data_IF_198942993803
#
_entry.id   IF_198942993803
#
_cell.length_a   1.000
_cell.length_b   1.000
_cell.length_c   1.000
_cell.angle_alpha   90.00
_cell.angle_beta   90.00
_cell.angle_gamma   90.00
#
_symmetry.space_group_name_H-M   'P 1'
#
loop_
_entity.id
_entity.type
_entity.pdbx_description
1 polymer ?
#
# COMPACT_ATOMS: atom_id res chain seq x y z
N UNK A 1 -15.18 14.95 7.63
CA UNK A 1 -14.55 14.22 6.73
C UNK A 1 -13.03 13.73 7.31
N UNK A 2 -12.43 13.06 8.11
CA UNK A 2 -11.36 12.69 8.68
C UNK A 2 -10.12 12.15 7.38
N UNK A 3 -9.16 12.80 6.81
CA UNK A 3 -8.76 12.90 5.97
C UNK A 3 -7.56 11.17 6.23
N UNK A 4 -7.54 10.06 5.63
CA UNK A 4 -6.97 9.21 6.03
C UNK A 4 -5.47 10.06 5.78
N UNK A 5 -4.57 9.48 6.86
CA UNK A 5 -3.05 10.56 6.88
C UNK A 5 -2.31 8.76 6.81
N UNK A 6 -1.59 8.37 5.60
CA UNK A 6 -1.01 7.73 5.60
C UNK A 6 0.34 8.18 5.60
N UNK A 7 1.24 7.57 6.89
CA UNK A 7 3.09 8.06 6.47
C UNK A 7 3.59 6.86 5.20
N UNK A 8 4.14 7.72 4.49
CA UNK A 8 4.79 6.86 2.94
C UNK A 8 6.17 6.56 3.93
N UNK A 9 6.35 4.97 3.65
CA UNK A 9 7.15 4.42 3.92
C UNK A 9 8.58 4.89 3.43
N UNK A 10 8.71 5.11 2.35
CA UNK A 10 10.08 5.72 1.84
C UNK A 10 10.61 7.09 2.34
N UNK A 11 9.74 8.21 2.66
CA UNK A 11 10.03 9.26 2.56
C UNK A 11 10.39 9.71 4.61
N UNK A 12 9.07 8.61 5.39
CA UNK A 12 8.59 9.24 6.63
C UNK A 12 7.43 10.25 6.48
N UNK A 13 7.25 10.95 5.49
CA UNK A 13 6.17 12.13 5.33
C UNK A 13 4.61 11.67 5.23
N UNK A 14 3.87 12.29 6.28
CA UNK A 14 2.49 12.29 5.69
C UNK A 14 1.53 12.82 5.14
N UNK A 15 2.20 12.20 3.62
CA UNK A 15 2.08 12.70 1.98
C UNK A 15 1.81 11.88 1.08
N UNK A 16 1.01 10.60 1.47
CA UNK A 16 0.55 10.13 0.76
C UNK A 16 -1.23 10.37 0.44
N UNK A 17 -1.73 10.02 -0.43
CA UNK A 17 -3.03 11.41 -1.08
C UNK A 17 -3.21 9.98 -1.88
N UNK A 18 -5.04 9.30 -1.66
CA UNK A 18 -5.59 8.47 -2.46
C UNK A 18 -5.53 9.50 -4.56
N UNK A 19 -5.02 8.79 -5.03
CA UNK A 19 -5.35 9.35 -6.54
C UNK A 19 -6.56 8.88 -6.45
N UNK A 20 -7.72 9.54 -7.14
CA UNK A 20 -8.98 8.77 -8.06
C UNK A 20 -8.75 8.49 -9.21
N UNK A 21 -8.42 7.26 -9.52
CA UNK A 21 -8.17 6.13 -10.53
C UNK A 21 -9.85 5.86 -11.20
N UNK A 22 -10.31 7.08 -12.08
CA UNK A 22 -11.41 6.90 -12.94
C UNK A 22 -10.78 5.56 -13.87
N UNK A 23 -11.41 4.33 -13.40
CA UNK A 23 -11.30 3.02 -14.11
C UNK A 23 -12.33 3.35 -15.56
N UNK A 24 -11.88 4.07 -16.81
CA UNK A 24 -13.23 3.64 -17.55
C UNK A 24 -13.27 2.03 -18.78
N UNK A 25 -14.74 1.76 -18.22
CA UNK A 25 -15.33 0.97 -18.91
C UNK A 25 -14.47 -0.53 -18.42
N UNK A 26 -14.09 -1.10 -17.49
CA UNK A 26 -13.68 -2.25 -17.35
C UNK A 26 -14.06 -2.60 -15.30
N UNK A 27 -14.78 -1.79 -14.86
CA UNK A 27 -15.73 -2.47 -13.58
C UNK A 27 -15.97 -3.90 -13.08
N UNK A 28 -16.39 -4.28 -14.34
CA UNK A 28 -16.91 -5.50 -14.47
C UNK A 28 -16.09 -6.66 -14.46
N UNK A 29 -14.87 -7.10 -14.71
CA UNK A 29 -14.05 -8.16 -14.86
C UNK A 29 -12.66 -7.74 -13.50
N UNK A 30 -12.90 -6.68 -13.08
CA UNK A 30 -11.92 -6.48 -11.89
C UNK A 30 -12.82 -6.84 -10.45
N UNK A 31 -13.81 -6.59 -10.55
CA UNK A 31 -14.71 -7.09 -9.91
C UNK A 31 -15.28 -8.11 -9.19
N UNK A 32 -15.49 -8.55 -10.43
CA UNK A 32 -15.60 -10.93 -10.58
C UNK A 32 -14.17 -11.51 -9.96
N UNK A 33 -13.34 -11.19 -10.50
CA UNK A 33 -11.77 -11.37 -9.79
C UNK A 33 -11.47 -11.80 -8.50
N UNK A 34 -12.48 -10.54 -7.34
CA UNK A 34 -11.95 -10.18 -6.31
C UNK A 34 -13.39 -11.10 -4.68
N UNK A 35 -13.84 -11.32 -5.35
CA UNK A 35 -14.74 -12.46 -4.23
C UNK A 35 -14.97 -11.72 -2.85
N UNK A 36 -15.22 -10.46 -2.99
CA UNK A 36 -16.19 -9.86 -1.83
C UNK A 36 -16.47 -8.51 -1.88
N UNK A 37 -16.23 -7.17 -1.16
CA UNK A 37 -16.44 -6.15 -0.88
C UNK A 37 -14.73 -5.44 -1.11
N UNK A 38 -14.70 -5.88 -1.78
CA UNK A 38 -13.18 -5.45 -1.84
C UNK A 38 -12.72 -4.22 -2.53
N UNK A 39 -11.92 -3.31 -1.55
CA UNK A 39 -11.34 -1.93 -2.18
C UNK A 39 -10.71 -1.94 -2.46
N UNK A 40 -9.93 -0.97 -3.71
CA UNK A 40 -8.69 -0.89 -4.00
C UNK A 40 -8.20 0.39 -4.02
N UNK A 41 -7.18 1.16 -3.83
CA UNK A 41 -6.97 2.69 -4.02
C UNK A 41 -5.32 2.81 -4.36
N UNK A 42 -5.36 3.52 -5.33
CA UNK A 42 -3.88 3.90 -5.46
C UNK A 42 -3.42 5.07 -4.96
N UNK A 43 -2.06 5.47 -3.74
CA UNK A 43 -1.49 6.54 -3.29
C UNK A 43 -0.30 7.08 -3.65
N UNK A 44 -0.74 7.95 -3.93
CA UNK A 44 1.28 8.99 -4.36
C UNK A 44 1.43 9.55 -3.39
N UNK A 45 3.15 9.79 -2.90
CA UNK A 45 3.41 10.25 -2.27
C UNK A 45 3.96 12.17 -2.62
N UNK A 46 3.06 12.99 -2.67
CA UNK A 46 3.40 14.59 -2.69
C UNK A 46 4.93 14.87 -2.61
N UNK A 47 5.64 13.96 -1.84
CA UNK A 47 7.35 14.42 -1.36
C UNK A 47 8.08 13.80 -2.47
N UNK A 48 8.11 12.62 -2.21
CA UNK A 48 8.59 12.08 -2.60
C UNK A 48 8.23 11.21 -4.37
N UNK A 49 7.04 11.53 -4.65
CA UNK A 49 6.71 10.80 -5.76
C UNK A 49 6.47 9.29 -5.73
N UNK A 50 6.30 8.69 -4.67
CA UNK A 50 6.08 7.34 -4.53
C UNK A 50 5.16 6.74 -4.54
N UNK A 51 4.76 5.37 -5.51
CA UNK A 51 3.01 5.16 -5.17
C UNK A 51 3.40 3.44 -4.83
N UNK A 52 2.02 3.43 -4.39
CA UNK A 52 1.33 2.45 -3.41
C UNK A 52 -0.17 2.23 -4.04
N UNK A 53 -0.20 0.93 -4.41
CA UNK A 53 -1.58 0.11 -4.39
C UNK A 53 -2.12 -0.24 -3.08
N UNK A 54 -3.29 0.06 -2.68
CA UNK A 54 -4.00 -0.67 -1.16
C UNK A 54 -4.90 -1.24 -1.86
N UNK A 55 -4.89 -2.93 -1.39
CA UNK A 55 -6.13 -3.12 -1.49
C UNK A 55 -6.89 -3.71 0.09
N UNK A 56 -8.35 -3.16 0.36
CA UNK A 56 -8.78 -3.79 1.95
C UNK A 56 -9.96 -4.75 0.85
N UNK A 57 -9.94 -5.56 2.09
CA UNK A 57 -10.24 -6.90 2.19
C UNK A 57 -11.29 -7.05 3.66
N UNK A 58 -12.75 -6.82 3.13
CA UNK A 58 -13.42 -7.39 4.61
C UNK A 58 -14.15 -8.27 4.84
N UNK A 59 -13.39 -9.46 5.86
CA UNK A 59 -14.11 -10.48 6.27
C UNK A 59 -15.89 -10.14 6.62
N UNK A 60 -16.45 -11.56 6.89
CA UNK A 60 -17.74 -11.48 7.57
C UNK A 60 -17.96 -11.34 9.07
N UNK A 61 -16.80 -11.47 9.49
CA UNK A 61 -16.33 -12.13 11.21
C UNK A 61 -15.89 -10.06 11.29
N UNK A 62 -16.23 -9.19 10.56
CA UNK A 62 -15.86 -7.77 10.82
C UNK A 62 -13.72 -7.68 10.74
N UNK A 63 -13.52 -8.56 10.51
CA UNK A 63 -12.35 -8.19 10.58
C UNK A 63 -11.61 -7.80 9.26
N UNK A 64 -10.40 -6.78 9.41
CA UNK A 64 -10.10 -6.26 8.30
C UNK A 64 -9.11 -6.21 7.74
N UNK A 65 -8.39 -6.67 6.71
CA UNK A 65 -6.92 -6.63 5.96
C UNK A 65 -6.81 -5.59 4.85
N UNK A 66 -6.11 -4.66 5.33
CA UNK A 66 -5.55 -3.66 3.94
C UNK A 66 -4.11 -4.02 3.40
N UNK A 67 -3.75 -4.93 2.55
CA UNK A 67 -2.58 -4.35 1.62
C UNK A 67 -2.07 -3.67 1.12
N UNK A 68 -1.01 -3.22 1.11
CA UNK A 68 -0.51 -1.84 0.29
C UNK A 68 1.15 -2.54 0.03
N UNK A 69 0.91 -2.56 -1.17
CA UNK A 69 2.18 -3.03 -2.71
C UNK A 69 2.65 -1.54 -3.11
N UNK A 70 4.05 -1.83 -3.08
CA UNK A 70 4.54 -0.58 -3.78
C UNK A 70 4.90 -1.11 -5.25
N UNK A 71 4.69 0.19 -5.51
CA UNK A 71 4.30 0.10 -7.67
C UNK A 71 5.38 1.25 -8.33
N UNK A 72 6.23 0.69 -7.96
CA UNK A 72 8.13 1.04 -8.79
C UNK A 72 8.50 0.03 -10.07
N UNK A 73 7.88 -0.88 -10.22
CA UNK A 73 8.67 -2.58 -11.50
C UNK A 73 9.42 -2.76 -10.82
N UNK A 74 9.65 -3.08 -9.60
CA UNK A 74 11.15 -3.48 -9.01
C UNK A 74 10.78 -4.71 -8.59
N UNK A 75 10.92 -5.70 -8.84
CA UNK A 75 11.07 -7.01 -8.86
C UNK A 75 12.46 -7.55 -7.33
N UNK A 76 12.19 -7.98 -5.90
CA UNK A 76 10.94 -8.60 -5.63
C UNK A 76 9.67 -8.09 -5.35
N UNK A 77 8.39 -7.97 -5.93
CA UNK A 77 7.65 -6.99 -4.79
C UNK A 77 7.34 -6.63 -3.41
N UNK A 78 7.82 -5.20 -2.85
CA UNK A 78 7.66 -5.26 -1.64
C UNK A 78 5.93 -4.91 -1.28
N UNK A 79 5.44 -5.71 -0.39
CA UNK A 79 3.98 -5.30 0.23
C UNK A 79 4.48 -5.44 1.73
N UNK A 80 2.93 -4.60 2.40
CA UNK A 80 3.10 -4.68 4.06
C UNK A 80 1.65 -5.35 3.58
N UNK A 81 0.93 -5.44 5.13
CA UNK A 81 -0.43 -5.80 5.43
C UNK A 81 -0.87 -5.03 6.66
N UNK A 82 -2.13 -4.58 6.74
CA UNK A 82 -2.33 -4.16 8.13
C UNK A 82 -3.08 -5.21 8.86
N UNK A 83 -3.30 -5.34 9.38
CA UNK A 83 -4.04 -6.29 10.23
C UNK A 83 -5.24 -5.46 11.14
N UNK A 84 -6.77 -5.29 11.00
CA UNK A 84 -7.24 -4.40 11.83
C UNK A 84 -8.84 -5.42 12.47
N UNK A 85 -9.10 -4.35 13.42
CA UNK A 85 -10.57 -5.15 13.64
C UNK A 85 -11.41 -4.35 13.79
N UNK A 86 -11.28 -3.11 12.59
CA UNK A 86 -12.15 -1.85 13.32
C UNK A 86 -12.14 -1.15 11.39
N UNK A 87 -12.95 -1.35 10.37
CA UNK A 87 -13.25 -1.72 8.79
C UNK A 87 -12.99 0.00 8.45
N UNK A 88 -13.30 0.95 9.60
CA UNK A 88 -14.13 2.54 9.19
C UNK A 88 -12.79 3.22 9.36
N UNK A 89 -11.60 2.99 9.52
CA UNK A 89 -10.63 4.37 9.00
C UNK A 89 -8.97 3.62 9.32
N UNK A 90 -8.48 3.47 7.85
CA UNK A 90 -6.67 3.36 8.08
C UNK A 90 -6.10 4.16 8.14
N UNK A 91 -5.32 4.43 9.74
CA UNK A 91 -4.29 5.15 10.09
C UNK A 91 -3.64 4.30 10.58
N UNK A 92 -2.52 4.51 11.39
CA UNK A 92 -1.01 3.83 12.07
C UNK A 92 -1.55 3.50 13.13
N UNK A 93 -2.42 4.44 13.60
CA UNK A 93 -3.20 4.20 15.03
C UNK A 93 -4.75 3.19 15.42
N UNK A 94 -4.89 2.68 13.96
CA UNK A 94 -6.20 1.34 13.94
C UNK A 94 -5.65 0.24 13.66
N UNK A 95 -4.26 0.37 13.40
CA UNK A 95 -3.93 -0.97 12.81
C UNK A 95 -2.92 -1.61 14.28
N UNK A 96 -3.64 -3.19 14.12
CA UNK A 96 -3.06 -4.42 15.56
C UNK A 96 -2.29 -4.59 14.94
N UNK A 97 -1.72 -5.38 13.75
CA UNK A 97 -0.13 -5.93 13.54
C UNK A 97 0.14 -5.41 12.02
N UNK A 98 1.03 -4.78 11.63
CA UNK A 98 1.57 -4.96 10.38
C UNK A 98 2.86 -6.19 10.27
N UNK A 99 2.38 -6.94 8.91
CA UNK A 99 3.10 -7.97 8.26
C UNK A 99 3.95 -7.49 6.99
N UNK A 100 4.95 -7.71 7.13
CA UNK A 100 5.83 -7.15 6.23
C UNK A 100 6.29 -8.22 5.22
N UNK A 101 6.48 -7.86 3.51
CA UNK A 101 6.79 -8.76 2.39
C UNK A 101 7.80 -8.34 1.04
N UNK A 102 8.86 -9.06 1.40
CA UNK A 102 9.42 -9.46 -0.07
C UNK A 102 9.41 -10.53 -0.97
N UNK A 103 8.86 -9.97 -2.04
CA UNK A 103 7.91 -10.74 -3.03
C UNK A 103 6.89 -11.74 -1.56
N UNK A 104 7.08 -13.11 -1.97
CA UNK A 104 5.72 -13.29 -1.28
C UNK A 104 6.56 -14.31 0.04
N UNK A 105 7.57 -14.26 0.20
CA UNK A 105 8.41 -14.40 1.93
C UNK A 105 7.90 -13.34 2.80
N UNK A 106 7.77 -13.20 3.85
CA UNK A 106 7.51 -12.48 5.24
C UNK A 106 8.69 -12.12 5.54
N UNK A 107 9.21 -10.96 5.99
CA UNK A 107 10.19 -10.49 6.23
C UNK A 107 10.04 -9.42 8.01
N UNK A 108 11.43 -9.21 8.40
CA UNK A 108 11.01 -8.28 9.51
C UNK A 108 11.00 -6.85 9.00
N UNK A 109 10.33 -5.80 9.50
CA UNK A 109 10.50 -4.33 8.84
C UNK A 109 11.36 -3.32 8.96
N UNK A 110 12.44 -3.50 9.84
CA UNK A 110 13.88 -3.36 9.31
C UNK A 110 14.59 -3.55 7.93
N UNK A 111 14.35 -5.01 7.75
CA UNK A 111 14.92 -6.07 6.58
C UNK A 111 14.10 -5.44 5.42
N UNK A 112 13.05 -4.95 5.52
CA UNK A 112 11.49 -4.60 4.70
C UNK A 112 11.98 -3.14 4.10
N UNK A 113 12.51 -2.17 5.49
CA UNK A 113 12.65 -0.98 5.21
C UNK A 113 14.20 -0.54 4.43
N UNK A 114 15.58 -1.68 4.63
CA UNK A 114 16.53 -1.27 4.05
C UNK A 114 16.21 -1.36 2.61
N UNK A 115 15.41 -2.94 1.99
CA UNK A 115 14.89 -3.17 0.54
C UNK A 115 14.19 -1.92 -0.09
N UNK A 116 13.37 -0.93 0.67
CA UNK A 116 12.72 -0.05 0.43
C UNK A 116 13.44 1.60 -0.09
N UNK A 117 14.94 1.39 0.70
CA UNK A 117 15.80 2.44 0.76
C UNK A 117 16.51 2.40 -0.36
N UNK A 118 17.30 0.97 -0.53
CA UNK A 118 17.95 0.67 -1.90
C UNK A 118 17.12 0.85 -2.87
N UNK A 119 16.26 0.47 -2.81
CA UNK A 119 15.24 0.95 -4.67
C UNK A 119 15.07 2.52 -5.16
N UNK A 120 15.30 3.39 -3.72
CA UNK A 120 14.91 4.53 -3.79
C UNK A 120 16.22 5.01 -4.29
N UNK A 121 17.24 4.47 -3.91
CA UNK A 121 18.80 4.77 -4.38
C UNK A 121 18.99 4.71 -5.42
N UNK A 122 18.77 3.33 -6.12
CA UNK A 122 18.82 2.75 -7.16
C UNK A 122 17.99 4.13 -8.36
N UNK A 123 16.42 4.35 -7.84
CA UNK A 123 15.55 4.95 -8.75
C UNK A 123 16.77 6.65 -8.90
N UNK A 124 16.75 7.08 -7.99
CA UNK A 124 17.61 8.46 -7.57
C UNK A 124 18.70 8.28 -9.06
N UNK A 125 19.58 7.21 -8.50
CA UNK A 125 20.72 7.11 -9.37
C UNK A 125 20.25 7.22 -11.18
N UNK A 126 18.89 6.34 -11.37
CA UNK A 126 18.72 6.22 -12.72
C UNK A 126 18.45 7.60 -13.50
N UNK A 127 17.54 7.65 -12.87
CA UNK A 127 16.59 9.20 -13.08
C UNK A 127 17.56 10.54 -13.11
N UNK A 128 18.84 10.50 -12.65
CA UNK A 128 20.22 11.58 -12.94
C UNK A 128 20.82 11.77 -13.94
N UNK A 129 20.62 10.61 -14.68
CA UNK A 129 21.13 10.84 -15.88
C UNK A 129 20.70 11.16 -17.24
#
# INVERSE_FOLDING_TARGET
>A
METEKLTCKTCGCESLRPMQVVLEEEEDEIQNLLGGEQESRFYSCQVCGDNWLSVREKTTEGKCTVTFVHQMGTSPVLKRVAHMDNPLVVSDENVDEWTYYKGDEPVAEDKWHDALDDRRDTLKATCMN
#
